data_IF_379509117010
#
_entry.id   IF_379509117010
#
_cell.length_a   1.000
_cell.length_b   1.000
_cell.length_c   1.000
_cell.angle_alpha   90.00
_cell.angle_beta   90.00
_cell.angle_gamma   90.00
#
_symmetry.space_group_name_H-M   'P 1'
#
loop_
_entity.id
_entity.type
_entity.pdbx_description
1 polymer ?
#
# COMPACT_ATOMS: atom_id res chain seq x y z
N UNK A 1 15.65 8.80 -7.12
CA UNK A 1 14.85 8.07 -7.91
C UNK A 1 13.74 8.16 -6.95
N UNK A 2 12.51 8.51 -7.33
CA UNK A 2 11.50 9.18 -6.51
C UNK A 2 9.89 8.01 -6.38
N UNK A 3 9.96 6.86 -7.13
CA UNK A 3 8.96 6.15 -7.25
C UNK A 3 10.02 4.34 -7.61
N UNK A 4 8.83 3.53 -7.27
CA UNK A 4 9.46 2.19 -7.71
C UNK A 4 7.87 1.86 -8.17
N UNK A 5 8.31 0.80 -9.67
CA UNK A 5 7.04 0.18 -10.29
C UNK A 5 7.67 -0.99 -10.73
N UNK A 6 7.06 -1.81 -10.14
CA UNK A 6 7.23 -3.24 -10.69
C UNK A 6 5.87 -3.66 -10.92
N UNK A 7 4.77 -2.89 -11.35
CA UNK A 7 3.81 -3.43 -12.13
C UNK A 7 3.78 -4.39 -13.09
N UNK A 8 2.68 -4.89 -13.17
CA UNK A 8 2.42 -5.78 -14.95
C UNK A 8 3.39 -7.11 -14.78
N UNK A 9 3.92 -7.76 -13.84
CA UNK A 9 4.65 -8.74 -13.37
C UNK A 9 4.26 -9.86 -13.31
N UNK A 10 4.40 -11.13 -12.49
CA UNK A 10 4.21 -12.44 -12.27
C UNK A 10 5.05 -12.23 -10.93
N UNK A 11 5.17 -11.39 -9.83
CA UNK A 11 5.22 -11.17 -8.46
C UNK A 11 4.60 -12.20 -7.68
N UNK A 12 5.44 -13.34 -6.86
CA UNK A 12 4.44 -14.16 -6.05
C UNK A 12 4.84 -14.12 -4.61
N UNK A 13 3.83 -14.31 -3.72
CA UNK A 13 4.38 -14.37 -2.11
C UNK A 13 3.56 -13.04 -1.68
N UNK A 14 3.91 -12.94 -0.37
CA UNK A 14 3.69 -11.72 0.31
C UNK A 14 4.57 -9.96 -0.25
N UNK A 15 4.08 -9.12 0.27
CA UNK A 15 4.92 -8.40 -0.02
C UNK A 15 5.15 -7.76 1.38
N UNK A 16 6.81 -7.59 0.85
CA UNK A 16 7.83 -7.94 2.56
C UNK A 16 7.57 -6.60 3.67
N UNK A 17 7.72 -6.76 4.31
CA UNK A 17 8.41 -5.66 5.21
C UNK A 17 9.02 -4.80 4.72
N UNK A 18 9.93 -5.15 4.63
CA UNK A 18 11.44 -4.21 4.24
C UNK A 18 11.00 -3.37 3.45
N UNK A 19 10.05 -3.26 2.01
CA UNK A 19 9.50 -2.22 1.78
C UNK A 19 9.52 -1.02 2.69
N UNK A 20 8.82 -1.21 3.73
CA UNK A 20 8.64 0.34 4.52
C UNK A 20 10.32 0.97 4.81
N UNK A 21 11.02 0.58 4.92
CA UNK A 21 12.24 0.96 4.50
C UNK A 21 12.78 2.14 3.77
N UNK A 22 12.20 2.22 2.93
CA UNK A 22 11.85 2.83 1.21
C UNK A 22 11.36 4.54 1.89
N UNK A 23 12.14 5.03 3.12
CA UNK A 23 11.49 6.11 3.33
C UNK A 23 11.03 7.74 2.55
N UNK A 24 11.90 7.66 1.55
CA UNK A 24 12.22 8.52 0.22
C UNK A 24 11.47 8.24 -0.58
N UNK A 25 10.48 7.34 -0.97
CA UNK A 25 9.80 7.00 -2.20
C UNK A 25 8.16 7.89 -2.27
N UNK A 26 8.40 7.90 -3.10
CA UNK A 26 6.98 8.71 -3.33
C UNK A 26 5.78 8.19 -4.06
N UNK A 27 6.25 6.91 -5.43
CA UNK A 27 5.23 6.60 -6.11
C UNK A 27 5.80 4.66 -5.48
N UNK A 28 4.78 3.98 -5.22
CA UNK A 28 4.99 2.20 -4.70
C UNK A 28 3.97 1.75 -6.09
N UNK A 29 4.27 0.82 -6.66
CA UNK A 29 3.17 0.54 -7.97
C UNK A 29 3.63 -0.78 -7.65
N UNK A 30 3.12 -1.93 -7.02
CA UNK A 30 3.06 -3.12 -7.07
C UNK A 30 1.93 -3.91 -7.66
N UNK A 31 1.09 -3.00 -8.57
CA UNK A 31 -0.31 -3.25 -9.51
C UNK A 31 0.16 -4.54 -10.07
N UNK A 32 -1.01 -5.35 -10.70
CA UNK A 32 -1.04 -6.53 -11.90
C UNK A 32 0.40 -7.19 -11.53
N UNK A 33 0.04 -7.90 -9.92
CA UNK A 33 1.02 -9.23 -9.74
C UNK A 33 0.12 -10.20 -9.00
N UNK A 34 1.05 -11.00 -8.83
CA UNK A 34 -0.07 -12.49 -8.21
C UNK A 34 0.57 -12.62 -6.71
N UNK A 35 0.90 -11.41 -5.89
CA UNK A 35 1.46 -11.20 -4.74
C UNK A 35 -0.51 -11.21 -3.53
N UNK A 36 0.06 -12.52 -2.56
CA UNK A 36 -0.49 -12.88 -1.60
C UNK A 36 -0.39 -11.98 0.17
N UNK A 37 -1.04 -12.70 0.92
CA UNK A 37 -1.17 -12.26 2.44
C UNK A 37 -1.57 -10.45 2.61
N UNK A 38 -1.43 -10.25 3.70
CA UNK A 38 -1.59 -9.51 4.11
C UNK A 38 -1.12 -7.96 3.95
N UNK A 39 -1.66 -6.70 3.76
CA UNK A 39 -0.90 -5.24 3.36
C UNK A 39 0.26 -5.26 4.72
N UNK A 40 1.06 -4.77 4.26
CA UNK A 40 2.54 -5.16 5.55
C UNK A 40 2.30 -3.33 6.46
N UNK A 41 1.55 -3.43 7.83
CA UNK A 41 1.76 -2.37 8.75
C UNK A 41 3.22 -1.00 8.45
N UNK A 42 4.25 -1.65 8.17
CA UNK A 42 5.62 -1.25 7.85
C UNK A 42 5.49 -0.29 6.84
N UNK A 43 4.34 -0.36 5.73
CA UNK A 43 3.86 0.55 4.91
C UNK A 43 3.56 1.41 5.25
N UNK A 44 3.25 1.63 6.53
CA UNK A 44 2.93 2.96 7.10
C UNK A 44 4.18 3.79 7.49
N UNK A 45 5.62 3.48 7.20
CA UNK A 45 6.58 4.31 7.47
C UNK A 45 6.84 4.93 6.63
N UNK A 46 6.67 4.94 5.58
CA UNK A 46 6.66 5.82 3.96
C UNK A 46 5.80 7.20 4.08
N UNK A 47 6.25 7.77 5.09
CA UNK A 47 5.61 9.24 5.20
C UNK A 47 6.01 10.24 3.92
N UNK A 48 6.61 9.81 3.06
CA UNK A 48 6.74 10.85 2.12
C UNK A 48 5.87 9.96 0.69
N UNK A 49 5.24 9.18 0.55
CA UNK A 49 4.32 8.01 -0.25
C UNK A 49 3.25 9.10 -0.77
N UNK A 50 3.46 9.56 -2.08
CA UNK A 50 2.17 10.18 -2.52
C UNK A 50 0.98 9.30 -3.57
N UNK A 51 1.82 8.10 -4.11
CA UNK A 51 1.17 7.04 -5.28
C UNK A 51 1.25 5.41 -4.16
N UNK A 52 0.28 5.20 -3.58
CA UNK A 52 0.16 3.49 -3.19
C UNK A 52 -0.51 2.79 -4.10
N UNK A 53 -0.38 2.03 -5.24
CA UNK A 53 -1.36 1.05 -6.02
C UNK A 53 -0.81 -0.28 -5.80
N UNK A 54 -1.56 -1.10 -5.10
CA UNK A 54 -1.93 -2.44 -4.83
C UNK A 54 -2.99 -3.44 -5.90
N UNK A 55 -3.36 -2.23 -6.51
CA UNK A 55 -4.28 -3.11 -7.08
C UNK A 55 -4.24 -4.29 -7.98
N UNK A 56 -5.58 -5.35 -8.51
CA UNK A 56 -5.03 -6.61 -9.33
C UNK A 56 -3.81 -7.44 -8.79
N UNK A 57 -3.87 -7.83 -7.18
CA UNK A 57 -3.39 -8.93 -6.62
C UNK A 57 -4.44 -9.86 -5.99
N UNK A 58 -3.88 -10.76 -5.17
CA UNK A 58 -4.51 -11.57 -4.18
C UNK A 58 -4.04 -11.20 -2.61
N UNK A 59 -4.36 -10.14 -2.84
CA UNK A 59 -4.03 -9.55 -1.13
C UNK A 59 -5.19 -10.03 -0.29
N UNK A 60 -4.76 -10.61 1.08
CA UNK A 60 -6.23 -10.83 1.95
C UNK A 60 -6.15 -10.03 3.38
N UNK A 61 -7.08 -10.37 4.12
CA UNK A 61 -7.28 -9.34 5.36
C UNK A 61 -7.50 -7.95 5.26
N UNK A 62 -6.93 -7.07 6.28
CA UNK A 62 -8.06 -6.01 6.46
C UNK A 62 -6.91 -4.73 5.82
N UNK A 63 -7.06 -3.40 5.42
CA UNK A 63 -6.15 -2.41 5.06
C UNK A 63 -6.10 -2.18 6.12
N UNK A 64 -4.76 -1.65 6.82
CA UNK A 64 -4.14 -1.51 7.95
C UNK A 64 -4.60 0.27 8.52
N UNK A 65 -5.40 0.47 9.47
CA UNK A 65 -5.46 2.05 9.83
C UNK A 65 -4.29 2.44 9.82
N UNK A 66 -3.07 2.22 10.10
CA UNK A 66 -1.91 2.84 10.59
C UNK A 66 -1.19 3.12 9.45
N UNK A 67 -2.34 3.40 7.78
CA UNK A 67 -2.08 4.09 6.37
C UNK A 67 -2.61 4.92 7.03
N UNK A 68 -3.52 5.61 7.62
CA UNK A 68 -4.32 6.85 7.94
C UNK A 68 -2.79 7.75 7.96
N UNK A 69 -1.60 7.35 8.58
CA UNK A 69 -0.75 8.31 8.63
C UNK A 69 -0.09 9.24 7.49
N UNK A 70 -0.12 8.43 6.58
CA UNK A 70 0.21 8.83 5.02
C UNK A 70 -0.65 9.97 4.74
N UNK A 71 0.38 11.13 5.76
CA UNK A 71 -0.48 12.49 5.25
C UNK A 71 0.33 13.08 3.73
N UNK A 72 0.92 12.41 3.04
CA UNK A 72 1.51 12.75 1.82
C UNK A 72 0.77 12.08 0.73
N UNK A 73 0.08 11.30 1.29
CA UNK A 73 -0.57 10.14 0.04
C UNK A 73 -1.65 10.99 -0.47
N UNK A 74 -1.81 11.02 -2.17
CA UNK A 74 -2.69 11.65 -2.83
C UNK A 74 -3.57 10.57 -3.41
N UNK A 75 -2.69 9.30 -3.96
CA UNK A 75 -3.38 8.15 -4.40
C UNK A 75 -3.61 6.51 -3.95
N UNK A 76 -4.69 6.38 -3.02
CA UNK A 76 -4.38 5.07 -3.09
C UNK A 76 -5.28 4.37 -3.36
N UNK A 77 -4.84 2.98 -4.16
CA UNK A 77 -5.65 2.08 -4.79
C UNK A 77 -5.59 0.44 -4.02
N UNK A 78 -6.26 0.24 -3.77
CA UNK A 78 -6.47 -1.56 -3.47
C UNK A 78 -7.17 -2.43 -4.21
N UNK A 79 -7.91 -1.47 -4.96
CA UNK A 79 -9.26 -2.38 -5.91
C UNK A 79 -8.52 -4.13 -6.28
N UNK A 80 -9.61 -4.97 -6.75
CA UNK A 80 -9.36 -5.36 -7.68
C UNK A 80 -8.24 -6.82 -6.53
N UNK A 81 -8.67 -6.86 -5.41
CA UNK A 81 -7.77 -7.53 -3.89
C UNK A 81 -8.97 -8.55 -3.08
N UNK A 82 -8.48 -9.76 -2.59
CA UNK A 82 -9.49 -10.20 -1.50
C UNK A 82 -9.59 -9.61 -0.03
N UNK A 83 -9.21 -8.27 0.11
CA UNK A 83 -9.03 -8.04 0.99
C UNK A 83 -10.79 -7.81 1.75
N UNK A 84 -11.05 -7.30 2.82
CA UNK A 84 -11.75 -7.48 3.46
C UNK A 84 -11.96 -6.49 5.11
N UNK A 85 -13.07 -6.30 5.73
CA UNK A 85 -13.27 -5.29 6.62
C UNK A 85 -13.67 -4.38 6.58
N UNK A 86 -13.59 -3.03 7.20
CA UNK A 86 -13.94 -1.55 6.99
C UNK A 86 -12.69 -0.68 6.70
N UNK A 87 -12.97 -0.08 5.54
CA UNK A 87 -11.60 0.74 5.41
C UNK A 87 -11.56 1.89 6.78
N UNK A 88 -10.04 2.20 7.28
CA UNK A 88 -10.25 2.78 8.04
C UNK A 88 -10.47 4.07 8.37
N UNK A 89 -11.00 4.87 9.25
CA UNK A 89 -11.28 6.02 9.21
C UNK A 89 -10.77 7.19 8.90
N UNK A 90 -10.22 7.95 8.09
CA UNK A 90 -9.56 8.74 8.46
C UNK A 90 -10.39 10.41 9.01
N UNK A 91 -9.66 10.41 10.61
CA UNK A 91 -10.27 11.20 11.54
C UNK A 91 -9.46 12.73 11.63
N UNK A 92 -9.83 13.55 10.42
CA UNK A 92 -9.32 14.67 10.04
C UNK A 92 -10.37 15.56 9.94
N UNK A 93 -11.10 15.56 11.52
CA UNK A 93 -12.00 16.86 11.71
C UNK A 93 -11.54 16.93 13.61
N UNK A 94 -10.54 17.35 13.67
CA UNK A 94 -10.42 17.88 14.85
C UNK A 94 -10.11 19.64 14.02
N UNK A 95 -11.75 20.54 14.46
CA UNK A 95 -11.60 21.82 13.90
C UNK A 95 -10.84 22.82 14.91
#
# INVERSE_FOLDING_TARGET
MSGLDLSCNKLTGEIPEELGLLTQIRVLNLSHNVLTGPIPVKLSNLTNIESLDLSSNHLTGKVPPELTKLNSLSSFNVSFNNLSGKLPEINDCTV
#
